data_IF_862068515816
#
_entry.id   IF_862068515816
#
_cell.length_a   1.000
_cell.length_b   1.000
_cell.length_c   1.000
_cell.angle_alpha   90.00
_cell.angle_beta   90.00
_cell.angle_gamma   90.00
#
_symmetry.space_group_name_H-M   'P 1'
#
loop_
_entity.id
_entity.type
_entity.pdbx_description
1 polymer ?
#
# COMPACT_ATOMS: atom_id res chain seq x y z
N UNK A 1 19.21 5.01 -18.43
CA UNK A 1 19.27 6.43 -17.63
C UNK A 1 19.54 7.00 -16.20
N UNK A 2 19.18 5.87 -15.49
CA UNK A 2 19.52 6.18 -14.13
C UNK A 2 20.28 5.41 -13.76
N UNK A 3 20.76 4.31 -14.28
CA UNK A 3 21.44 3.40 -14.12
C UNK A 3 22.91 3.93 -14.54
N UNK A 4 23.09 4.50 -15.94
CA UNK A 4 23.86 5.49 -16.29
C UNK A 4 24.97 6.63 -15.58
N UNK A 5 23.80 7.03 -14.62
CA UNK A 5 24.13 8.05 -13.59
C UNK A 5 24.24 7.54 -12.12
N UNK A 6 24.05 6.13 -12.39
CA UNK A 6 24.91 5.52 -11.06
C UNK A 6 25.84 4.82 -10.91
N UNK A 7 26.26 4.09 -11.77
CA UNK A 7 27.18 3.24 -12.42
C UNK A 7 28.47 4.01 -12.57
N UNK A 8 27.93 5.45 -13.12
CA UNK A 8 29.19 6.41 -13.76
C UNK A 8 29.53 7.55 -12.60
N UNK A 9 28.82 7.16 -11.24
CA UNK A 9 29.17 8.45 -10.38
C UNK A 9 29.24 9.49 -11.40
N UNK A 10 28.22 10.38 -12.20
CA UNK A 10 28.28 11.58 -12.39
C UNK A 10 27.79 12.57 -11.87
N UNK A 11 28.36 13.74 -11.88
CA UNK A 11 27.88 14.32 -10.89
C UNK A 11 26.33 15.39 -11.73
N UNK A 12 25.24 15.48 -11.15
CA UNK A 12 23.88 15.99 -11.46
C UNK A 12 23.92 17.38 -11.03
N UNK A 13 23.79 18.62 -11.64
CA UNK A 13 23.95 19.48 -11.18
C UNK A 13 22.47 19.77 -10.70
N UNK A 14 21.98 20.23 -10.01
CA UNK A 14 20.78 20.25 -8.23
C UNK A 14 21.25 22.20 -8.13
N UNK A 15 20.40 22.71 -8.55
CA UNK A 15 20.39 24.55 -8.33
C UNK A 15 22.08 24.85 -8.67
N UNK A 16 22.42 25.36 -6.95
CA UNK A 16 24.19 25.85 -7.46
C UNK A 16 24.78 24.19 -6.64
N UNK A 17 24.38 22.92 -6.31
CA UNK A 17 24.96 21.99 -5.64
C UNK A 17 25.30 20.58 -7.09
N UNK A 18 26.28 20.31 -6.83
CA UNK A 18 26.82 18.88 -7.99
C UNK A 18 26.57 18.10 -6.59
N UNK A 19 25.86 17.27 -7.22
CA UNK A 19 25.27 16.01 -6.20
C UNK A 19 25.67 14.59 -7.09
N UNK A 20 25.86 13.49 -6.17
CA UNK A 20 26.51 12.76 -7.02
C UNK A 20 25.74 11.36 -6.33
N UNK A 21 24.64 10.43 -7.33
CA UNK A 21 24.08 9.17 -6.65
C UNK A 21 24.99 8.34 -6.34
N UNK A 22 24.81 8.08 -5.20
CA UNK A 22 25.75 6.69 -4.43
C UNK A 22 24.98 5.83 -4.38
N UNK A 23 23.84 5.78 -3.80
CA UNK A 23 23.06 4.39 -3.32
C UNK A 23 21.88 4.60 -3.86
N UNK A 24 21.15 3.50 -4.78
CA UNK A 24 19.77 3.78 -4.95
C UNK A 24 18.90 3.24 -3.61
N UNK A 25 17.55 3.87 -3.47
CA UNK A 25 17.02 3.63 -2.34
C UNK A 25 15.69 2.69 -3.18
N UNK A 26 16.10 1.79 -2.97
CA UNK A 26 15.10 0.01 -3.39
C UNK A 26 13.77 0.39 -2.73
N UNK A 27 12.83 -0.02 -3.69
CA UNK A 27 11.03 -0.44 -3.29
C UNK A 27 11.29 -1.40 -1.93
N UNK A 28 10.75 -0.94 -1.16
CA UNK A 28 10.10 -1.77 0.09
C UNK A 28 9.29 -2.82 -0.41
N UNK A 29 9.32 -3.94 0.56
CA UNK A 29 8.42 -5.28 0.07
C UNK A 29 6.89 -4.97 0.59
N UNK A 30 6.68 -3.96 1.27
CA UNK A 30 5.11 -3.26 1.29
C UNK A 30 4.56 -1.97 0.82
N UNK A 31 5.67 -1.91 -0.67
CA UNK A 31 5.35 -0.86 -1.54
C UNK A 31 5.05 -1.74 -2.75
N UNK A 32 3.62 -1.80 -2.87
CA UNK A 32 2.80 -2.73 -3.62
C UNK A 32 2.59 -1.52 -4.75
N UNK A 33 2.05 -2.58 -6.17
CA UNK A 33 1.83 -1.78 -7.60
C UNK A 33 0.23 -2.14 -7.78
N UNK A 34 -0.40 -0.89 -8.40
CA UNK A 34 -1.54 -1.28 -8.57
C UNK A 34 -1.98 -2.13 -9.12
N UNK A 35 -1.45 -2.65 -10.14
CA UNK A 35 -2.02 -3.75 -10.94
C UNK A 35 -1.37 -5.16 -10.28
N UNK A 36 -1.12 -5.19 -9.05
CA UNK A 36 -1.18 -6.32 -7.86
C UNK A 36 -2.31 -6.24 -7.75
N UNK A 37 -3.21 -5.36 -7.39
CA UNK A 37 -4.71 -5.04 -6.26
C UNK A 37 -5.61 -5.44 -7.52
N UNK A 38 -6.56 -6.28 -7.49
CA UNK A 38 -8.26 -6.10 -7.79
C UNK A 38 -9.06 -5.68 -6.96
N UNK A 39 -9.49 -4.68 -7.00
CA UNK A 39 -11.05 -4.18 -6.45
C UNK A 39 -11.75 -5.04 -6.88
N UNK A 40 -12.66 -5.68 -5.63
CA UNK A 40 -13.86 -6.47 -6.28
C UNK A 40 -14.95 -5.82 -5.30
N UNK A 41 -15.69 -5.85 -4.67
CA UNK A 41 -16.89 -5.74 -3.76
C UNK A 41 -16.72 -4.63 -2.90
N UNK A 42 -17.17 -3.45 -2.64
CA UNK A 42 -17.27 -2.44 -1.52
C UNK A 42 -18.10 -3.16 -0.24
N UNK A 43 -16.94 -3.12 1.01
CA UNK A 43 -17.64 -4.39 2.10
C UNK A 43 -18.16 -2.74 3.28
N UNK A 44 -17.51 -1.42 2.81
CA UNK A 44 -18.17 -0.21 3.87
C UNK A 44 -17.38 0.96 3.13
N UNK A 45 -17.88 2.03 4.05
CA UNK A 45 -17.26 3.18 4.45
C UNK A 45 -16.50 3.51 6.05
N UNK A 46 -15.14 3.52 5.54
CA UNK A 46 -14.36 4.09 6.93
C UNK A 46 -14.26 5.83 6.70
N UNK A 47 -13.55 6.05 7.76
CA UNK A 47 -13.41 7.86 7.94
C UNK A 47 -12.68 8.16 7.07
N UNK A 48 -11.81 7.80 6.39
CA UNK A 48 -10.53 8.64 4.77
C UNK A 48 -11.42 8.01 3.97
N UNK A 49 -12.24 7.00 3.53
CA UNK A 49 -12.53 6.46 2.35
C UNK A 49 -13.53 5.43 2.11
N UNK A 50 -13.39 4.10 1.50
CA UNK A 50 -14.07 3.24 1.42
C UNK A 50 -13.25 1.65 1.24
N UNK A 51 -13.81 0.94 1.71
CA UNK A 51 -13.14 -0.38 2.23
C UNK A 51 -14.01 -1.17 1.25
N UNK A 52 -12.94 -2.06 0.35
CA UNK A 52 -13.41 -3.02 -0.32
C UNK A 52 -12.78 -4.33 -0.23
N UNK A 53 -13.41 -5.76 -0.73
CA UNK A 53 -12.58 -6.54 -0.59
C UNK A 53 -11.94 -6.80 -1.81
N UNK A 54 -10.72 -7.28 -1.91
CA UNK A 54 -10.15 -7.42 -2.95
C UNK A 54 -9.31 -8.21 -3.22
N UNK A 55 -8.23 -8.96 -4.26
CA UNK A 55 -7.60 -9.86 -4.52
C UNK A 55 -6.22 -8.93 -4.70
N UNK A 56 -5.17 -9.28 -3.91
CA UNK A 56 -3.53 -9.04 -4.19
C UNK A 56 -2.86 -9.83 -4.53
N UNK A 57 -2.14 -9.86 -6.00
CA UNK A 57 -1.19 -10.98 -6.18
C UNK A 57 0.16 -10.65 -6.29
N UNK A 58 0.84 -10.90 -5.46
CA UNK A 58 1.74 -10.77 -4.83
C UNK A 58 3.13 -12.02 -4.66
N UNK A 59 4.29 -12.04 -6.09
CA UNK A 59 5.30 -13.05 -6.50
C UNK A 59 4.37 -14.18 -6.83
N UNK A 60 4.16 -15.09 -6.55
CA UNK A 60 3.33 -16.45 -6.48
C UNK A 60 2.36 -16.64 -5.87
N UNK A 61 1.98 -16.00 -5.07
CA UNK A 61 0.98 -15.97 -3.78
C UNK A 61 -0.41 -14.77 -4.18
N UNK A 62 -1.85 -15.67 -4.33
CA UNK A 62 -2.90 -14.91 -4.56
C UNK A 62 -3.43 -14.61 -3.12
N UNK A 63 -3.85 -13.65 -2.82
CA UNK A 63 -4.47 -13.12 -0.94
C UNK A 63 -6.06 -12.58 -1.51
N UNK A 64 -6.57 -12.90 -0.48
CA UNK A 64 -7.93 -12.41 -0.24
C UNK A 64 -7.87 -11.31 0.76
N UNK A 65 -7.86 -9.86 0.27
CA UNK A 65 -7.53 -8.75 1.14
C UNK A 65 -8.90 -7.94 1.44
N UNK A 66 -8.60 -7.15 2.28
CA UNK A 66 -9.55 -5.74 2.39
C UNK A 66 -8.92 -4.56 2.05
N UNK A 67 -9.10 -4.07 0.76
CA UNK A 67 -8.81 -2.74 0.18
C UNK A 67 -8.90 -1.44 0.96
N UNK A 68 -8.41 -0.71 1.40
CA UNK A 68 -8.73 1.04 1.96
C UNK A 68 -8.85 1.90 0.72
N UNK A 69 -9.37 2.65 0.31
CA UNK A 69 -9.16 3.35 -0.93
C UNK A 69 -9.49 4.71 -0.27
N UNK A 70 -8.99 5.50 -0.46
CA UNK A 70 -9.44 6.88 -0.30
C UNK A 70 -10.01 7.63 -0.65
N UNK A 71 -11.04 8.41 -0.29
CA UNK A 71 -12.25 8.93 -1.19
C UNK A 71 -11.57 10.16 -1.92
N UNK A 72 -10.57 10.95 -1.23
CA UNK A 72 -10.02 12.54 -1.76
C UNK A 72 -8.39 11.89 -1.30
N UNK A 73 -7.25 12.98 -2.16
CA UNK A 73 -6.19 12.85 -1.91
C UNK A 73 -5.74 14.58 -1.09
N UNK A 74 -6.43 14.51 -0.13
CA UNK A 74 -6.03 15.44 0.79
C UNK A 74 -4.98 15.17 1.55
N UNK A 75 -4.24 16.16 1.43
CA UNK A 75 -2.93 16.15 2.60
C UNK A 75 -2.98 15.05 3.90
N UNK A 76 -4.40 15.83 4.36
CA UNK A 76 -4.75 15.36 5.69
C UNK A 76 -4.98 13.87 5.75
N UNK A 77 -6.17 13.18 4.54
CA UNK A 77 -6.38 12.30 4.51
C UNK A 77 -5.31 10.98 4.20
N UNK A 78 -4.05 11.44 3.18
CA UNK A 78 -2.98 11.23 3.15
C UNK A 78 -2.06 10.42 3.96
N UNK A 79 -2.07 11.72 5.21
CA UNK A 79 -1.51 11.59 6.59
C UNK A 79 -1.56 10.56 7.69
N UNK A 80 -3.25 10.84 7.45
CA UNK A 80 -3.85 9.93 8.51
C UNK A 80 -3.63 8.19 7.62
N UNK A 81 -3.48 8.25 6.59
CA UNK A 81 -3.60 6.67 5.98
C UNK A 81 -1.93 6.29 5.84
N UNK A 82 -1.16 7.01 6.09
CA UNK A 82 0.46 7.05 6.21
C UNK A 82 0.19 6.41 7.72
N UNK A 83 0.03 7.39 8.99
CA UNK A 83 -0.07 7.07 9.86
C UNK A 83 -0.53 5.37 10.64
N UNK A 84 -1.94 4.74 9.80
CA UNK A 84 -2.68 3.60 10.10
C UNK A 84 -1.25 2.84 9.33
N UNK A 85 -1.05 2.88 8.37
CA UNK A 85 -0.28 1.92 7.86
C UNK A 85 1.21 1.63 8.25
N UNK A 86 1.75 2.98 9.03
CA UNK A 86 2.89 2.83 9.53
C UNK A 86 2.53 2.42 10.82
N UNK A 87 2.05 2.41 11.73
CA UNK A 87 1.37 1.18 12.77
C UNK A 87 1.24 0.04 12.48
N UNK A 88 0.38 -0.15 11.30
CA UNK A 88 0.00 -1.45 11.10
C UNK A 88 1.25 -2.53 10.64
N UNK A 89 2.05 -1.56 10.26
CA UNK A 89 3.90 -2.28 9.47
C UNK A 89 4.59 -2.55 11.14
N UNK A 90 4.14 -2.44 12.12
CA UNK A 90 4.68 -3.12 13.49
C UNK A 90 3.99 -4.30 13.63
N UNK A 91 3.21 -4.48 13.50
CA UNK A 91 2.61 -5.35 14.40
C UNK A 91 1.87 -6.63 13.30
N UNK A 92 2.87 -7.90 13.33
CA UNK A 92 2.94 -9.33 12.56
C UNK A 92 2.57 -10.19 14.28
N UNK A 93 1.44 -10.54 13.99
CA UNK A 93 0.48 -11.28 15.05
C UNK A 93 -0.57 -11.99 14.98
N UNK A 94 -1.13 -13.49 15.31
CA UNK A 94 -1.69 -14.02 14.33
C UNK A 94 -3.38 -13.57 14.94
N UNK A 95 -3.68 -12.73 16.17
CA UNK A 95 -5.00 -12.03 16.27
C UNK A 95 -4.91 -10.92 16.15
N UNK A 96 -4.14 -10.26 15.38
CA UNK A 96 -4.22 -8.86 14.60
C UNK A 96 -4.20 -9.08 13.88
N UNK A 97 -4.89 -7.67 12.49
CA UNK A 97 -5.04 -7.64 11.37
C UNK A 97 -3.48 -7.11 10.75
N UNK A 98 -3.34 -8.14 9.79
CA UNK A 98 -1.76 -7.70 9.39
C UNK A 98 -2.03 -7.07 7.84
N UNK A 99 -0.98 -5.61 7.94
CA UNK A 99 -0.99 -5.25 6.97
C UNK A 99 0.12 -6.10 5.68
N UNK A 100 -0.58 -5.67 4.50
CA UNK A 100 0.34 -6.28 3.00
C UNK A 100 1.19 -5.35 2.47
N UNK A 101 0.53 -3.74 2.93
CA UNK A 101 1.14 -2.64 1.63
C UNK A 101 0.58 -2.06 1.09
N UNK A 102 1.17 -0.71 0.47
CA UNK A 102 0.15 0.18 0.01
C UNK A 102 1.11 0.14 -1.20
N UNK A 103 -0.26 0.97 -2.46
CA UNK A 103 0.30 1.01 -3.66
C UNK A 103 -0.23 2.40 -3.49
N UNK A 104 0.57 3.37 -4.26
CA UNK A 104 0.80 4.51 -4.24
C UNK A 104 1.48 4.75 -5.42
N UNK A 105 1.30 4.93 -6.63
CA UNK A 105 1.54 4.57 -7.84
C UNK A 105 0.73 5.80 -8.77
N UNK A 106 -0.95 5.71 -8.42
CA UNK A 106 -1.99 6.56 -8.87
C UNK A 106 -3.00 6.75 -7.70
N UNK A 107 -3.57 6.40 -7.22
CA UNK A 107 -4.26 6.18 -6.36
C UNK A 107 -3.98 6.17 -4.90
N UNK A 108 -3.60 6.61 -3.80
CA UNK A 108 -3.08 5.65 -2.62
C UNK A 108 -4.47 4.49 -1.83
N UNK A 109 -3.78 3.03 -1.96
CA UNK A 109 -4.45 1.70 -2.29
C UNK A 109 -3.81 1.25 -0.55
N UNK A 110 -4.14 0.89 0.69
CA UNK A 110 -3.82 0.49 1.81
C UNK A 110 -5.20 -1.49 1.37
N UNK A 111 -3.56 -2.26 1.48
CA UNK A 111 -4.37 -3.60 1.94
C UNK A 111 -3.76 -4.23 3.05
N UNK A 112 -5.11 -4.67 3.45
CA UNK A 112 -4.88 -5.56 4.86
C UNK A 112 -5.82 -6.93 4.42
N UNK A 113 -5.63 -7.71 5.60
CA UNK A 113 -5.72 -8.86 5.87
C UNK A 113 -7.72 -8.90 5.71
N UNK A 114 -8.33 -10.04 5.36
CA UNK A 114 -9.21 -9.90 5.89
C UNK A 114 -9.33 -10.77 6.65
N UNK A 115 -9.83 -9.62 7.89
CA UNK A 115 -10.69 -10.59 9.60
C UNK A 115 -11.40 -11.81 8.72
N UNK A 116 -11.38 -13.05 9.29
CA UNK A 116 -12.61 -13.99 9.13
C UNK A 116 -13.51 -12.84 9.64
N UNK A 117 -14.47 -12.83 8.28
CA UNK A 117 -15.63 -12.33 8.54
C UNK A 117 -16.13 -13.63 9.45
N UNK A 118 -16.17 -13.49 10.45
CA UNK A 118 -17.34 -14.60 11.31
C UNK A 118 -18.54 -14.47 10.96
N UNK A 119 -18.88 -15.34 10.06
CA UNK A 119 -19.78 -15.29 9.05
C UNK A 119 -21.37 -14.97 10.29
N UNK A 120 -21.76 -13.85 10.35
CA UNK A 120 -23.09 -13.93 10.52
C UNK A 120 -23.70 -14.15 9.28
N UNK A 121 -24.48 -15.44 10.02
CA UNK A 121 -25.23 -16.21 9.44
C UNK A 121 -26.28 -15.28 9.24
N UNK A 122 -26.77 -15.46 7.83
CA UNK A 122 -28.19 -14.80 7.64
C UNK A 122 -28.68 -15.96 6.19
N UNK A 123 -28.90 -17.08 6.64
CA UNK A 123 -29.80 -18.08 6.04
C UNK A 123 -29.88 -18.53 7.24
N UNK A 124 -31.48 -18.35 8.08
CA UNK A 124 -31.80 -19.61 9.13
C UNK A 124 -33.33 -18.77 9.57
N UNK A 125 -34.42 -18.98 9.29
CA UNK A 125 -35.54 -18.44 9.18
C UNK A 125 -36.01 -17.03 9.48
#
# INVERSE_FOLDING_TARGET
MVDELQVRKRPIRIEDAMVVLNCPVLRKSWELRHRMITLKKRLGKGSYGSVYKGILRKDRQVLDVAVKVLSDMSPENSLALWREARVMQMYDHPHLVRMYGVANDTEVLCTEATKPLVAKNAETV
#
